data_IF_883525153170
#
_entry.id   IF_883525153170
#
_cell.length_a   1.000
_cell.length_b   1.000
_cell.length_c   1.000
_cell.angle_alpha   90.00
_cell.angle_beta   90.00
_cell.angle_gamma   90.00
#
_symmetry.space_group_name_H-M   'P 1'
#
loop_
_entity.id
_entity.type
_entity.pdbx_description
1 polymer ?
#
# COMPACT_ATOMS: atom_id res chain seq x y z
N UNK A 1 -8.29 28.48 -23.51
CA UNK A 1 -8.31 26.98 -22.95
C UNK A 1 -7.09 26.93 -22.87
N UNK A 2 -6.34 26.02 -21.42
CA UNK A 2 -5.56 25.01 -21.09
C UNK A 2 -3.89 25.06 -21.06
N UNK A 3 -3.55 25.93 -20.06
CA UNK A 3 -1.94 25.79 -20.31
C UNK A 3 -1.47 25.96 -18.75
N UNK A 4 -2.32 25.36 -18.25
CA UNK A 4 -2.12 25.10 -16.29
C UNK A 4 -1.85 23.94 -15.52
N UNK A 5 -1.51 22.80 -16.69
CA UNK A 5 -1.51 21.20 -16.24
C UNK A 5 -0.43 20.21 -15.74
N UNK A 6 0.66 21.37 -17.24
CA UNK A 6 1.91 20.56 -17.12
C UNK A 6 2.81 21.32 -15.99
N UNK A 7 2.86 22.53 -15.56
CA UNK A 7 3.76 22.35 -14.63
C UNK A 7 3.41 22.04 -12.65
N UNK A 8 2.03 21.58 -13.24
CA UNK A 8 1.28 20.67 -11.71
C UNK A 8 2.06 19.47 -11.47
N UNK A 9 1.57 18.56 -13.03
CA UNK A 9 2.32 17.71 -13.15
C UNK A 9 4.16 17.45 -12.96
N UNK A 10 4.85 18.39 -13.28
CA UNK A 10 5.94 18.51 -13.08
C UNK A 10 7.01 18.49 -11.55
N UNK A 11 5.79 19.58 -11.18
CA UNK A 11 6.04 20.17 -9.49
C UNK A 11 5.50 18.65 -8.53
N UNK A 12 4.57 18.42 -8.79
CA UNK A 12 4.38 17.09 -8.21
C UNK A 12 5.41 15.57 -8.38
N UNK A 13 5.71 15.21 -9.83
CA UNK A 13 6.82 14.43 -10.24
C UNK A 13 8.11 14.61 -9.23
N UNK A 14 8.49 16.07 -9.11
CA UNK A 14 9.92 16.53 -8.76
C UNK A 14 9.25 16.00 -7.18
N UNK A 15 8.49 16.49 -6.38
CA UNK A 15 7.79 16.36 -4.84
C UNK A 15 8.12 14.79 -4.32
N UNK A 16 7.31 13.96 -5.85
CA UNK A 16 7.51 12.79 -5.49
C UNK A 16 9.20 11.90 -5.72
N UNK A 17 9.89 12.67 -6.65
CA UNK A 17 11.37 12.24 -6.34
C UNK A 17 11.91 12.53 -5.15
N UNK A 18 12.21 13.86 -4.51
CA UNK A 18 12.69 13.83 -2.97
C UNK A 18 11.98 13.58 -2.08
N UNK A 19 10.75 12.95 -2.24
CA UNK A 19 10.17 12.33 -1.11
C UNK A 19 10.49 10.81 -0.54
N UNK A 20 11.16 10.21 -1.64
CA UNK A 20 12.19 8.69 -1.72
C UNK A 20 10.86 7.64 -1.01
N UNK A 21 11.50 6.58 -1.07
CA UNK A 21 10.55 4.90 -0.72
C UNK A 21 10.91 5.10 0.69
N UNK A 22 10.07 5.18 1.63
CA UNK A 22 10.01 5.16 3.04
C UNK A 22 9.17 6.41 3.94
N UNK A 23 9.15 7.31 3.27
CA UNK A 23 8.97 8.58 3.84
C UNK A 23 7.33 9.08 3.81
N UNK A 24 6.65 9.47 4.84
CA UNK A 24 5.65 10.07 5.55
C UNK A 24 4.58 9.93 4.52
N UNK A 25 5.09 11.26 2.97
CA UNK A 25 4.09 11.02 1.96
C UNK A 25 3.97 10.13 1.28
N UNK A 26 5.30 9.00 0.86
CA UNK A 26 5.13 7.63 0.26
C UNK A 26 4.18 7.26 0.87
N UNK A 27 3.86 6.75 2.36
CA UNK A 27 3.06 6.12 2.82
C UNK A 27 1.72 6.91 2.79
N UNK A 28 1.62 8.01 2.86
CA UNK A 28 0.54 8.85 2.70
C UNK A 28 -0.26 8.55 1.24
N UNK A 29 0.32 8.49 0.28
CA UNK A 29 0.02 8.50 -1.35
C UNK A 29 -0.48 7.10 -1.46
N UNK A 30 0.11 5.82 -0.41
CA UNK A 30 -0.47 4.58 -0.49
C UNK A 30 -1.72 4.43 0.34
N UNK A 31 -1.61 5.63 1.42
CA UNK A 31 -2.68 5.37 2.37
C UNK A 31 -4.35 5.88 1.49
N UNK A 32 -4.42 7.10 1.18
CA UNK A 32 -5.25 7.59 -0.13
C UNK A 32 -5.36 6.66 -1.09
N UNK A 33 -4.91 5.63 -1.62
CA UNK A 33 -5.45 4.75 -2.67
C UNK A 33 -5.74 3.36 -1.86
N UNK A 34 -5.29 2.93 -1.10
CA UNK A 34 -5.88 2.29 -0.50
C UNK A 34 -7.82 1.79 -0.25
N UNK A 35 -8.21 1.16 -0.72
CA UNK A 35 -9.47 0.71 -0.56
C UNK A 35 -10.15 0.40 1.53
N UNK A 36 -11.15 0.87 2.20
CA UNK A 36 -11.39 0.53 3.93
C UNK A 36 -10.97 -0.70 4.27
N UNK A 37 -11.24 -1.74 3.10
CA UNK A 37 -10.77 -2.84 3.63
C UNK A 37 -10.24 -3.36 2.25
N UNK A 38 -9.09 -4.19 2.08
CA UNK A 38 -8.34 -4.12 1.32
C UNK A 38 -8.31 -6.11 1.18
N UNK A 39 -8.49 -6.69 0.29
CA UNK A 39 -8.02 -8.05 0.17
C UNK A 39 -6.70 -8.34 0.24
N UNK A 40 -6.32 -9.66 0.16
CA UNK A 40 -4.95 -10.24 0.15
C UNK A 40 -4.50 -9.86 -1.73
N UNK A 41 -5.60 -10.46 -2.53
CA UNK A 41 -5.18 -10.24 -3.71
C UNK A 41 -4.78 -9.33 -4.74
N UNK A 42 -5.84 -8.42 -3.36
CA UNK A 42 -6.02 -6.60 -4.25
C UNK A 42 -4.39 -5.73 -3.32
N UNK A 43 -4.03 -6.51 -2.25
CA UNK A 43 -2.92 -5.95 -1.83
C UNK A 43 -1.95 -6.33 -2.24
N UNK A 44 -1.91 -7.41 -2.95
CA UNK A 44 -0.42 -7.91 -3.60
C UNK A 44 -0.57 -7.47 -5.36
N UNK A 45 -2.12 -6.98 -5.43
CA UNK A 45 -2.00 -6.32 -6.99
C UNK A 45 -1.33 -4.73 -6.75
N UNK A 46 -1.82 -3.85 -5.62
CA UNK A 46 -1.79 -2.35 -5.44
C UNK A 46 -0.01 -2.36 -5.08
N UNK A 47 0.57 -3.60 -4.34
CA UNK A 47 2.29 -3.58 -4.14
C UNK A 47 3.03 -4.10 -5.62
N UNK A 48 2.41 -3.88 -6.53
CA UNK A 48 2.68 -4.75 -7.90
C UNK A 48 3.78 -5.95 -7.67
N UNK A 49 3.09 -7.02 -6.52
CA UNK A 49 3.45 -7.91 -6.58
C UNK A 49 4.56 -8.19 -5.83
N UNK A 50 5.19 -7.05 -5.15
CA UNK A 50 6.22 -6.95 -4.19
C UNK A 50 5.85 -7.58 -2.94
N UNK A 51 4.72 -8.12 -2.53
CA UNK A 51 4.28 -8.71 -1.85
C UNK A 51 2.82 -9.69 -2.27
N UNK A 52 3.17 -10.84 -2.39
CA UNK A 52 2.28 -12.01 -3.01
C UNK A 52 1.02 -12.65 -2.35
N UNK A 53 -0.05 -12.26 -2.51
CA UNK A 53 -1.22 -12.88 -1.84
C UNK A 53 -0.95 -14.19 -1.17
N UNK A 54 0.00 -14.91 -1.56
CA UNK A 54 0.73 -16.46 -1.23
C UNK A 54 1.62 -15.84 0.49
N UNK A 55 2.47 -14.75 0.33
CA UNK A 55 3.26 -14.38 1.01
C UNK A 55 1.94 -14.17 2.44
N UNK A 56 1.45 -13.38 1.96
CA UNK A 56 -0.02 -12.56 2.53
C UNK A 56 -0.17 -13.94 3.50
N UNK A 57 -0.61 -15.11 3.11
CA UNK A 57 -1.27 -16.22 3.62
C UNK A 57 -0.69 -16.99 4.46
N UNK A 58 0.39 -17.19 4.65
CA UNK A 58 1.86 -17.50 5.14
C UNK A 58 2.48 -16.63 6.47
N UNK A 59 2.73 -15.45 6.11
CA UNK A 59 2.20 -14.63 7.25
C UNK A 59 1.04 -14.53 7.87
N UNK A 60 -0.27 -14.81 7.58
CA UNK A 60 -1.12 -14.39 8.77
C UNK A 60 -1.28 -15.75 9.62
N UNK A 61 -0.74 -16.75 9.03
CA UNK A 61 -0.46 -18.34 9.90
C UNK A 61 0.40 -18.21 10.89
N UNK A 62 1.25 -17.00 10.40
CA UNK A 62 2.37 -16.85 11.46
C UNK A 62 1.95 -15.69 12.59
N UNK A 63 1.25 -15.24 12.07
CA UNK A 63 0.46 -13.78 12.96
C UNK A 63 1.78 -12.61 12.58
N UNK A 64 2.34 -13.08 11.38
CA UNK A 64 2.97 -11.98 10.90
C UNK A 64 2.69 -10.77 10.08
N UNK A 65 1.67 -11.41 9.10
CA UNK A 65 0.95 -10.48 8.40
C UNK A 65 -0.23 -9.28 9.21
N UNK A 66 -0.67 -8.63 8.67
CA UNK A 66 -1.31 -7.48 8.80
C UNK A 66 -2.50 -8.03 10.18
N UNK A 67 -2.53 -7.18 11.19
CA UNK A 67 -3.24 -7.74 12.54
C UNK A 67 -4.74 -7.97 12.38
N UNK A 68 -5.26 -6.85 11.80
CA UNK A 68 -6.77 -6.48 12.11
C UNK A 68 -6.94 -7.55 10.57
N UNK A 69 -7.71 -8.26 10.66
CA UNK A 69 -7.98 -9.21 9.61
C UNK A 69 -9.77 -9.23 9.47
N UNK A 70 -10.57 -9.28 7.95
CA UNK A 70 -11.80 -9.54 7.67
C UNK A 70 -12.04 -10.20 7.12
N UNK A 71 -13.04 -11.48 7.52
CA UNK A 71 -13.49 -12.46 5.92
C UNK A 71 -14.29 -12.34 5.78
N UNK A 72 -14.79 -12.19 4.55
CA UNK A 72 -16.21 -12.44 3.15
C UNK A 72 -15.44 -13.16 2.98
N UNK A 73 -16.79 -14.45 2.96
CA UNK A 73 -16.78 -15.90 2.64
C UNK A 73 -15.38 -16.71 2.57
N UNK A 74 -14.95 -17.14 1.40
CA UNK A 74 -13.76 -17.62 1.13
C UNK A 74 -12.52 -16.64 1.29
N UNK A 75 -12.87 -15.22 0.87
CA UNK A 75 -11.90 -14.30 0.99
C UNK A 75 -11.20 -13.88 2.18
N UNK A 76 -10.09 -13.49 2.71
CA UNK A 76 -9.62 -12.91 3.86
C UNK A 76 -9.15 -11.57 3.02
N UNK A 77 -9.14 -10.48 4.00
CA UNK A 77 -8.51 -9.00 4.08
C UNK A 77 -8.24 -8.07 4.96
N UNK A 78 -8.23 -6.96 4.74
CA UNK A 78 -7.22 -6.29 6.44
C UNK A 78 -8.13 -5.12 6.06
N UNK A 79 -7.87 -3.98 7.56
CA UNK A 79 -8.59 -2.99 7.37
C UNK A 79 -7.21 -1.93 6.77
N UNK A 80 -7.38 -0.84 6.15
CA UNK A 80 -7.11 -0.08 6.06
C UNK A 80 -5.77 0.34 7.05
N UNK A 81 -6.04 0.51 8.27
CA UNK A 81 -4.99 0.69 9.05
C UNK A 81 -4.23 -0.13 9.47
N UNK A 82 -4.79 -1.67 9.36
CA UNK A 82 -4.18 -2.50 9.25
C UNK A 82 -2.88 -2.85 8.25
N UNK A 83 -3.02 -2.93 7.43
CA UNK A 83 -2.25 -2.75 5.81
C UNK A 83 -1.44 -1.97 5.73
N UNK A 84 -1.63 -0.70 6.31
CA UNK A 84 -0.34 0.42 6.54
C UNK A 84 0.09 0.27 7.56
N UNK A 85 0.35 -0.37 8.56
CA UNK A 85 1.24 -0.65 9.81
C UNK A 85 1.77 -2.03 9.09
N UNK A 86 1.45 -2.73 8.22
CA UNK A 86 2.28 -4.26 8.00
C UNK A 86 2.87 -3.26 6.66
N UNK A 87 2.63 -2.93 5.44
CA UNK A 87 3.50 -1.80 4.36
C UNK A 87 4.29 -1.44 5.16
N UNK A 88 4.34 -0.25 6.32
CA UNK A 88 5.69 0.42 6.93
C UNK A 88 6.51 -0.19 7.25
N UNK A 89 6.55 -1.88 7.96
CA UNK A 89 7.10 -2.73 8.75
C UNK A 89 8.14 -3.20 7.35
N UNK A 90 7.54 -3.90 6.41
CA UNK A 90 8.11 -4.43 5.10
C UNK A 90 8.93 -3.71 4.21
N UNK A 91 8.64 -2.73 3.37
CA UNK A 91 8.57 -1.24 2.71
C UNK A 91 10.01 -0.90 3.41
N UNK A 92 11.20 -1.28 2.87
CA UNK A 92 12.47 -0.61 3.18
C UNK A 92 13.69 -0.68 2.29
N UNK A 93 14.02 0.94 2.18
CA UNK A 93 14.96 1.03 0.83
C UNK A 93 16.47 -0.06 1.31
N UNK A 94 17.14 -0.33 -0.14
CA UNK A 94 18.16 -1.11 0.28
C UNK A 94 19.79 0.24 0.18
#
# INVERSE_FOLDING_TARGET
>A
MQHRNWHYDFEYSNNLFNKGIGSEDFFKAIEVALPPVVSRAELARLTGGLISAKTLSNEDALNKGPGERVRAGSKVGYTKASAMVYLRKKLRLL
#
